data_IF_200251205905
#
_entry.id   IF_200251205905
#
_cell.length_a   1.000
_cell.length_b   1.000
_cell.length_c   1.000
_cell.angle_alpha   90.00
_cell.angle_beta   90.00
_cell.angle_gamma   90.00
#
_symmetry.space_group_name_H-M   'P 1'
#
loop_
_entity.id
_entity.type
_entity.pdbx_description
1 polymer ?
#
# COMPACT_ATOMS: atom_id res chain seq x y z
N UNK A 1 -7.72 13.78 7.44
CA UNK A 1 -6.05 13.34 8.08
C UNK A 1 -5.77 12.43 8.77
N UNK A 2 -6.69 11.93 9.47
CA UNK A 2 -6.48 10.64 10.17
C UNK A 2 -6.02 9.45 9.78
N UNK A 3 -6.32 8.92 8.73
CA UNK A 3 -5.61 7.78 8.46
C UNK A 3 -4.16 8.12 7.42
N UNK A 4 -4.38 9.76 6.82
CA UNK A 4 -3.18 9.30 5.94
C UNK A 4 -1.66 9.54 6.89
N UNK A 5 -1.96 10.35 7.62
CA UNK A 5 -0.81 11.05 8.56
C UNK A 5 -0.16 9.15 9.02
N UNK A 6 -1.30 8.33 9.43
CA UNK A 6 -0.13 7.46 9.93
C UNK A 6 0.16 6.59 9.15
N UNK A 7 -0.16 6.28 7.58
CA UNK A 7 0.30 5.61 6.59
C UNK A 7 1.30 6.15 6.46
N UNK A 8 1.71 7.48 5.84
CA UNK A 8 2.70 8.42 5.93
C UNK A 8 4.14 7.69 6.56
N UNK A 9 3.62 7.47 7.56
CA UNK A 9 4.80 7.51 8.65
C UNK A 9 5.24 5.77 8.28
N UNK A 10 4.50 4.70 7.84
CA UNK A 10 4.62 3.24 7.25
C UNK A 10 5.11 3.28 5.87
N UNK A 11 5.13 4.37 4.96
CA UNK A 11 5.69 4.38 3.55
C UNK A 11 6.80 4.49 3.16
N UNK A 12 7.69 4.19 4.24
CA UNK A 12 8.96 4.37 3.97
C UNK A 12 9.79 5.42 3.39
N UNK A 13 8.78 6.44 2.66
CA UNK A 13 9.23 7.73 2.49
C UNK A 13 9.98 8.60 3.40
N UNK A 14 9.75 8.50 4.51
CA UNK A 14 10.71 9.57 5.26
C UNK A 14 11.37 8.78 6.44
N UNK A 15 11.19 7.68 6.66
CA UNK A 15 11.32 6.95 7.72
C UNK A 15 11.89 5.39 7.16
N UNK A 16 12.92 4.85 7.43
CA UNK A 16 13.77 3.84 6.36
C UNK A 16 12.88 2.79 7.71
N UNK A 17 12.20 1.65 7.44
CA UNK A 17 11.40 1.03 7.95
C UNK A 17 12.16 0.00 8.68
N UNK A 18 13.39 -0.92 7.60
CA UNK A 18 14.12 -1.93 7.93
C UNK A 18 14.98 -1.11 9.52
N UNK A 19 15.43 0.24 9.49
CA UNK A 19 16.17 0.48 10.16
C UNK A 19 14.90 1.02 11.85
N UNK A 20 14.08 0.90 11.49
CA UNK A 20 12.86 1.74 12.64
C UNK A 20 12.02 0.73 13.13
N UNK A 21 11.72 -0.42 12.32
CA UNK A 21 10.67 -1.28 12.96
C UNK A 21 11.55 -2.90 12.73
N UNK A 22 11.09 -3.24 14.18
CA UNK A 22 11.56 -4.98 14.15
C UNK A 22 10.22 -5.68 14.25
N UNK A 23 10.63 -6.88 13.71
CA UNK A 23 9.19 -7.90 13.77
C UNK A 23 8.23 -7.57 13.54
N UNK A 24 7.00 -8.12 14.44
CA UNK A 24 5.52 -8.10 13.82
C UNK A 24 5.20 -6.89 12.83
N UNK A 25 5.96 -5.62 13.34
CA UNK A 25 5.66 -4.12 12.83
C UNK A 25 5.87 -4.34 11.67
N UNK A 26 6.89 -4.98 10.47
CA UNK A 26 7.50 -4.66 9.48
C UNK A 26 5.66 -5.15 8.54
N UNK A 27 5.58 -6.47 9.49
CA UNK A 27 4.58 -7.06 8.40
C UNK A 27 3.14 -6.08 8.65
N UNK A 28 2.95 -5.07 9.39
CA UNK A 28 1.47 -3.92 9.71
C UNK A 28 1.87 -3.19 8.55
N UNK A 29 3.39 -2.83 8.10
CA UNK A 29 3.54 -2.18 7.02
C UNK A 29 3.25 -2.65 6.06
N UNK A 30 3.62 -3.60 5.75
CA UNK A 30 3.13 -4.68 4.87
C UNK A 30 1.88 -4.82 4.28
N UNK A 31 0.95 -4.83 5.29
CA UNK A 31 -0.49 -5.12 5.17
C UNK A 31 -0.94 -3.05 4.73
N UNK A 32 -0.51 -2.30 4.84
CA UNK A 32 -0.41 -1.00 4.62
C UNK A 32 -0.36 -0.87 2.97
N UNK A 33 -1.28 -0.21 2.18
CA UNK A 33 -1.38 -0.14 0.78
C UNK A 33 -0.41 0.93 -0.11
N UNK A 34 0.45 2.23 1.30
CA UNK A 34 0.96 2.84 0.80
C UNK A 34 2.35 2.68 0.66
N UNK A 35 2.54 1.60 1.63
CA UNK A 35 4.55 1.02 1.02
C UNK A 35 4.52 0.55 -0.28
N UNK A 36 3.75 -0.02 -0.56
CA UNK A 36 4.19 -0.87 -2.38
C UNK A 36 4.09 -0.24 -3.34
N UNK A 37 3.49 0.99 -3.55
CA UNK A 37 3.59 1.81 -4.41
C UNK A 37 4.74 2.88 -4.48
N UNK A 38 5.24 2.96 -3.37
CA UNK A 38 6.95 3.84 -2.62
C UNK A 38 7.64 2.92 -3.18
N UNK A 39 7.74 1.81 -2.51
CA UNK A 39 8.69 0.72 -2.95
C UNK A 39 8.73 0.71 -4.68
N UNK A 40 7.48 0.37 -5.06
CA UNK A 40 7.78 0.42 -6.71
C UNK A 40 8.47 1.81 -7.16
N UNK A 41 8.01 2.72 -6.98
CA UNK A 41 8.32 4.41 -7.23
C UNK A 41 10.43 4.25 -6.86
N UNK A 42 10.61 3.72 -5.87
CA UNK A 42 12.29 4.04 -5.59
C UNK A 42 12.82 2.94 -6.64
N UNK A 43 12.27 1.49 -6.52
CA UNK A 43 13.28 1.15 -7.35
C UNK A 43 13.07 1.20 -8.90
N UNK A 44 12.34 1.49 -9.56
CA UNK A 44 12.12 2.38 -10.44
C UNK A 44 13.33 3.15 -11.05
N UNK A 45 13.32 4.22 -9.58
CA UNK A 45 13.92 5.74 -9.95
C UNK A 45 15.74 5.39 -10.10
N UNK A 46 15.91 3.82 -9.13
CA UNK A 46 17.13 3.33 -8.81
C UNK A 46 17.71 2.70 -9.89
N UNK A 47 16.74 1.78 -10.76
CA UNK A 47 17.24 0.89 -11.65
C UNK A 47 17.21 -0.44 -10.78
N UNK A 48 16.98 -0.61 -9.91
CA UNK A 48 16.98 -2.04 -8.72
C UNK A 48 16.15 -2.70 -9.16
N UNK A 49 15.49 -3.63 -10.12
CA UNK A 49 14.43 -4.65 -9.99
C UNK A 49 14.71 -5.46 -9.05
N UNK A 50 13.68 -6.10 -8.27
CA UNK A 50 13.81 -7.16 -7.57
C UNK A 50 12.54 -8.19 -7.52
N UNK A 51 12.45 -9.10 -7.13
CA UNK A 51 11.32 -10.00 -7.44
C UNK A 51 9.61 -9.81 -6.26
N UNK A 52 10.20 -8.78 -5.22
CA UNK A 52 9.30 -8.20 -4.26
C UNK A 52 8.11 -7.08 -5.38
N UNK A 53 9.20 -6.34 -6.50
CA UNK A 53 8.18 -5.40 -6.92
C UNK A 53 6.71 -6.11 -7.91
N UNK A 54 7.14 -7.47 -8.24
CA UNK A 54 5.72 -8.12 -8.54
C UNK A 54 4.69 -8.29 -7.56
N UNK A 55 5.31 -9.29 -6.47
CA UNK A 55 4.09 -8.91 -5.30
C UNK A 55 4.06 -7.40 -5.11
N UNK A 56 4.85 -6.22 -5.33
CA UNK A 56 3.56 -4.79 -4.58
C UNK A 56 2.68 -5.12 -5.56
N UNK A 57 3.02 -4.95 -6.93
CA UNK A 57 2.36 -5.07 -8.02
C UNK A 57 0.92 -5.66 -8.26
N UNK A 58 1.39 -6.88 -7.78
CA UNK A 58 0.31 -7.55 -7.70
C UNK A 58 -1.30 -7.29 -6.36
N UNK A 59 -0.76 -6.92 -5.43
CA UNK A 59 -1.14 -6.31 -4.09
C UNK A 59 -1.71 -5.25 -4.61
N UNK A 60 -1.05 -4.25 -5.08
CA UNK A 60 -1.79 -2.84 -5.43
C UNK A 60 -2.98 -3.25 -6.50
N UNK A 61 -3.10 -4.29 -7.38
CA UNK A 61 -4.04 -4.42 -8.70
C UNK A 61 -5.31 -5.08 -7.33
N UNK A 62 -5.11 -6.40 -6.64
CA UNK A 62 -5.89 -6.95 -6.34
C UNK A 62 -6.53 -5.99 -4.89
N UNK A 63 -6.29 -5.22 -4.15
CA UNK A 63 -6.35 -4.32 -3.13
C UNK A 63 -7.66 -3.09 -4.05
N UNK A 64 -6.75 -2.50 -5.10
CA UNK A 64 -7.67 -1.99 -5.84
C UNK A 64 -9.09 -2.16 -6.25
N UNK A 65 -8.66 -3.44 -7.06
CA UNK A 65 -10.03 -4.20 -7.26
C UNK A 65 -11.07 -4.60 -6.54
N UNK A 66 -10.51 -4.70 -5.46
CA UNK A 66 -11.51 -4.92 -4.39
C UNK A 66 -12.09 -4.24 -3.64
N UNK A 67 -11.49 -2.63 -3.13
CA UNK A 67 -12.40 -1.63 -3.18
C UNK A 67 -12.99 -0.83 -3.95
N UNK A 68 -12.67 -0.82 -5.50
CA UNK A 68 -13.46 -0.39 -6.53
C UNK A 68 -14.90 -1.04 -6.37
N UNK A 69 -14.79 -2.40 -6.16
CA UNK A 69 -15.73 -3.51 -6.43
C UNK A 69 -16.43 -3.02 -5.25
N UNK A 70 -16.47 -2.98 -4.04
CA UNK A 70 -17.45 -2.44 -2.63
C UNK A 70 -17.91 -1.50 -2.66
N UNK A 71 -16.61 -0.16 -3.31
CA UNK A 71 -17.34 0.95 -3.52
C UNK A 71 -18.49 1.07 -4.53
N UNK A 72 -18.19 0.49 -5.75
CA UNK A 72 -19.70 0.59 -6.66
C UNK A 72 -20.57 0.05 -6.34
N UNK A 73 -21.00 -1.23 -5.29
CA UNK A 73 -21.99 -1.82 -4.77
C UNK A 73 -22.24 -1.18 -3.85
N UNK A 74 -21.58 -0.54 -2.97
CA UNK A 74 -22.25 0.51 -1.84
C UNK A 74 -23.41 1.95 -2.64
N UNK A 75 -22.49 2.31 -3.89
CA UNK A 75 -22.84 3.70 -4.24
C UNK A 75 -24.09 3.08 -4.86
N UNK A 76 -24.39 1.77 -5.62
CA UNK A 76 -25.23 1.12 -6.13
C UNK A 76 -26.59 0.78 -5.25
N UNK A 77 -26.26 0.14 -3.90
CA UNK A 77 -27.36 0.38 -2.66
C UNK A 77 -28.09 1.22 -2.22
N UNK A 78 -27.13 2.30 -2.50
CA UNK A 78 -27.50 3.78 -1.72
C UNK A 78 -28.58 4.60 -2.89
N UNK A 79 -28.35 4.50 -4.55
CA UNK A 79 -28.98 4.35 -5.31
C UNK A 79 -30.59 3.92 -5.73
N UNK A 80 -30.46 2.35 -5.52
CA UNK A 80 -31.70 1.46 -5.23
C UNK A 80 -32.89 1.96 -4.09
N UNK A 81 -32.06 2.77 -2.78
CA UNK A 81 -33.45 2.45 -1.85
C UNK A 81 -33.63 4.22 -2.25
#
# INVERSE_FOLDING_TARGET
TLFLTPLFLFSDVFFPLEERLSGPWLWVAEALPLLHPVRLARAAFRGEPSPILLWDFGYLLVISTLLLFWARRAVRQRLTN
#
